data_IF_840026612673
#
_entry.id   IF_840026612673
#
_cell.length_a   1.000
_cell.length_b   1.000
_cell.length_c   1.000
_cell.angle_alpha   90.00
_cell.angle_beta   90.00
_cell.angle_gamma   90.00
#
_symmetry.space_group_name_H-M   'P 1'
#
loop_
_entity.id
_entity.type
_entity.pdbx_description
1 polymer ?
#
# COMPACT_ATOMS: atom_id res chain seq x y z
N UNK A 1 -68.88 56.33 14.27
CA UNK A 1 -69.31 57.84 13.47
C UNK A 1 -69.32 57.28 12.12
N UNK A 2 -70.16 56.74 10.95
CA UNK A 2 -70.70 56.81 9.82
C UNK A 2 -69.66 56.39 8.89
N UNK A 3 -70.03 55.01 8.07
CA UNK A 3 -71.24 55.02 7.52
C UNK A 3 -70.29 55.39 5.90
N UNK A 4 -70.29 54.81 4.73
CA UNK A 4 -71.55 53.75 4.16
C UNK A 4 -70.84 53.19 3.18
N UNK A 5 -70.91 51.89 2.57
CA UNK A 5 -71.21 51.17 1.50
C UNK A 5 -71.93 52.11 0.73
N UNK A 6 -72.55 51.18 -0.55
CA UNK A 6 -71.60 50.44 -1.82
C UNK A 6 -71.56 51.22 -3.32
N UNK A 7 -71.04 50.32 -4.14
CA UNK A 7 -72.34 50.47 -5.86
C UNK A 7 -71.38 48.90 -6.50
N UNK A 8 -72.61 48.04 -6.64
CA UNK A 8 -72.74 47.22 -7.50
C UNK A 8 -72.83 47.57 -9.20
N UNK A 9 -72.53 46.71 -9.62
CA UNK A 9 -73.20 47.02 -11.24
C UNK A 9 -73.77 47.24 -12.53
N UNK A 10 -72.85 47.33 -13.24
CA UNK A 10 -73.63 46.62 -14.67
C UNK A 10 -72.46 46.41 -15.15
N UNK A 11 -72.87 45.06 -16.27
CA UNK A 11 -73.41 44.98 -17.44
C UNK A 11 -72.18 44.88 -18.18
N UNK A 12 -72.27 43.87 -18.85
CA UNK A 12 -72.50 42.60 -19.86
C UNK A 12 -72.65 43.03 -21.53
N UNK A 13 -72.06 42.34 -22.26
CA UNK A 13 -72.21 42.19 -23.31
C UNK A 13 -71.30 42.93 -24.56
N UNK A 14 -70.28 42.36 -25.36
CA UNK A 14 -70.11 42.24 -26.85
C UNK A 14 -69.98 40.98 -27.17
N UNK A 15 -70.55 40.11 -27.39
CA UNK A 15 -70.19 39.03 -28.50
C UNK A 15 -69.32 39.26 -29.59
N UNK A 16 -68.66 38.97 -30.28
CA UNK A 16 -68.49 38.51 -31.77
C UNK A 16 -67.50 38.46 -32.51
N UNK A 17 -66.61 37.66 -33.29
CA UNK A 17 -66.22 37.89 -34.27
C UNK A 17 -64.65 38.02 -34.26
N UNK A 18 -63.47 36.96 -33.88
CA UNK A 18 -62.55 36.73 -35.00
C UNK A 18 -62.08 35.15 -35.38
N UNK A 19 -62.84 34.20 -35.56
CA UNK A 19 -62.43 33.48 -35.95
C UNK A 19 -61.60 33.50 -37.04
N UNK A 20 -60.26 33.17 -37.29
CA UNK A 20 -59.65 32.58 -38.25
C UNK A 20 -58.26 33.01 -38.34
N UNK A 21 -57.21 32.12 -38.71
CA UNK A 21 -55.92 31.73 -38.71
C UNK A 21 -54.74 31.85 -37.50
N UNK A 22 -54.16 31.09 -36.83
CA UNK A 22 -52.96 30.49 -37.21
C UNK A 22 -53.39 29.22 -37.05
N UNK A 23 -53.20 28.58 -38.01
CA UNK A 23 -52.65 27.01 -38.51
C UNK A 23 -51.19 27.69 -39.00
N UNK A 24 -50.47 26.93 -38.21
CA UNK A 24 -49.06 27.33 -38.49
C UNK A 24 -47.82 26.77 -37.59
N UNK A 25 -47.58 26.25 -38.09
CA UNK A 25 -46.13 25.24 -37.97
C UNK A 25 -46.13 24.78 -36.23
N UNK A 26 -46.87 22.85 -36.69
CA UNK A 26 -46.19 22.16 -35.30
C UNK A 26 -44.92 21.22 -36.40
N UNK A 27 -44.19 22.06 -35.91
CA UNK A 27 -42.47 21.31 -36.07
C UNK A 27 -42.50 20.08 -34.88
N UNK A 28 -42.29 19.30 -35.68
CA UNK A 28 -41.76 17.45 -34.69
C UNK A 28 -40.23 18.15 -34.42
N UNK A 29 -40.47 18.71 -32.48
CA UNK A 29 -39.57 18.48 -31.93
C UNK A 29 -38.68 17.60 -31.64
N UNK A 30 -37.74 17.67 -32.13
CA UNK A 30 -36.69 16.00 -32.91
C UNK A 30 -36.38 15.54 -31.26
N UNK A 31 -36.73 14.67 -30.62
CA UNK A 31 -36.19 14.38 -29.31
C UNK A 31 -34.79 14.12 -28.98
N UNK A 32 -34.43 15.32 -28.65
CA UNK A 32 -32.95 15.04 -28.45
C UNK A 32 -32.17 13.96 -27.82
N UNK A 33 -31.77 13.30 -28.04
CA UNK A 33 -31.41 12.02 -27.26
C UNK A 33 -30.65 12.61 -25.99
N UNK A 34 -30.90 11.88 -24.65
CA UNK A 34 -29.99 12.30 -23.87
C UNK A 34 -28.97 11.80 -23.97
N UNK A 35 -28.08 13.56 -23.90
CA UNK A 35 -26.88 13.30 -24.10
C UNK A 35 -26.12 12.39 -22.40
N UNK A 36 -25.81 11.34 -22.45
CA UNK A 36 -25.41 10.50 -21.53
C UNK A 36 -23.94 12.06 -20.90
N UNK A 37 -24.07 12.97 -19.83
CA UNK A 37 -23.07 13.26 -19.76
C UNK A 37 -22.78 12.20 -19.00
N UNK A 38 -21.92 11.89 -19.04
CA UNK A 38 -20.30 11.38 -18.31
C UNK A 38 -19.70 12.12 -17.24
N UNK A 39 -20.62 12.39 -16.14
CA UNK A 39 -19.76 13.28 -15.07
C UNK A 39 -18.33 12.68 -14.94
N UNK A 40 -17.42 12.88 -15.75
CA UNK A 40 -16.13 13.04 -15.64
C UNK A 40 -15.68 14.38 -15.02
N UNK A 41 -15.29 14.05 -13.90
CA UNK A 41 -14.29 14.75 -13.23
C UNK A 41 -13.15 14.53 -13.45
N UNK A 42 -12.88 15.78 -13.62
CA UNK A 42 -11.83 16.14 -14.09
C UNK A 42 -10.70 15.07 -14.17
N UNK A 43 -9.64 14.37 -15.19
CA UNK A 43 -9.22 13.83 -14.89
C UNK A 43 -7.92 14.53 -14.29
N UNK A 44 -8.00 13.59 -13.41
CA UNK A 44 -6.50 14.42 -11.99
C UNK A 44 -5.50 14.35 -12.81
N UNK A 45 -4.84 15.04 -13.30
CA UNK A 45 -3.42 15.11 -13.59
C UNK A 45 -2.70 14.00 -12.72
N UNK A 46 -2.07 13.11 -13.39
CA UNK A 46 -0.69 12.15 -12.67
C UNK A 46 0.24 11.79 -13.40
N UNK A 47 0.64 12.78 -14.25
CA UNK A 47 1.70 12.92 -15.30
C UNK A 47 2.94 12.73 -14.60
N UNK A 48 3.13 13.20 -13.33
CA UNK A 48 4.33 13.66 -12.43
C UNK A 48 4.08 13.02 -11.28
N UNK A 49 4.58 12.06 -10.89
CA UNK A 49 4.21 11.23 -9.49
C UNK A 49 4.97 10.73 -8.40
N UNK A 50 5.37 11.67 -7.07
CA UNK A 50 6.43 11.22 -6.62
C UNK A 50 5.93 10.09 -5.91
N UNK A 51 6.56 9.09 -5.55
CA UNK A 51 6.30 7.60 -4.60
C UNK A 51 6.73 8.11 -3.19
N UNK A 52 6.34 7.63 -2.41
CA UNK A 52 7.20 7.39 -1.29
C UNK A 52 6.88 6.29 -0.43
N UNK A 53 7.92 5.42 -0.12
CA UNK A 53 7.83 3.72 0.33
C UNK A 53 8.07 2.86 -1.04
N UNK A 54 8.85 2.05 -0.45
CA UNK A 54 9.68 1.45 -1.76
C UNK A 54 7.97 0.02 -2.02
N UNK A 55 7.33 -0.40 -1.16
CA UNK A 55 6.19 -0.73 -1.63
C UNK A 55 5.23 0.02 -2.70
N UNK A 56 5.34 1.04 -2.43
CA UNK A 56 4.26 2.29 -3.26
C UNK A 56 4.83 1.83 -4.32
N UNK A 57 6.65 2.15 -4.73
CA UNK A 57 7.41 2.30 -5.65
C UNK A 57 7.18 0.81 -6.86
N UNK A 58 7.21 -0.05 -6.06
CA UNK A 58 7.57 -1.28 -6.19
C UNK A 58 5.94 -1.48 -7.13
N UNK A 59 4.86 -1.08 -6.94
CA UNK A 59 3.49 -1.14 -7.40
C UNK A 59 3.06 -0.42 -9.13
N UNK A 60 3.73 1.02 -8.39
CA UNK A 60 3.45 1.66 -9.71
C UNK A 60 4.80 0.97 -11.26
N UNK A 61 5.74 0.18 -10.31
CA UNK A 61 6.24 -0.16 -11.44
C UNK A 61 5.87 -1.31 -11.95
N UNK A 62 5.16 -1.99 -11.52
CA UNK A 62 4.32 -3.14 -11.37
C UNK A 62 2.90 -2.92 -12.54
N UNK A 63 2.42 -1.74 -12.48
CA UNK A 63 1.20 -0.94 -13.39
C UNK A 63 2.02 -0.46 -14.41
N UNK A 64 3.42 -0.46 -14.63
CA UNK A 64 4.16 0.31 -15.86
C UNK A 64 4.02 1.46 -15.79
N UNK A 65 3.95 2.72 -14.76
CA UNK A 65 4.11 3.53 -14.46
C UNK A 65 5.36 4.43 -13.97
N UNK A 66 6.40 3.51 -14.49
CA UNK A 66 7.73 4.40 -14.85
C UNK A 66 7.89 5.85 -14.97
N UNK A 67 8.16 5.94 -16.04
CA UNK A 67 7.18 7.04 -16.86
C UNK A 67 7.35 8.34 -15.97
N UNK A 68 5.97 8.47 -15.48
CA UNK A 68 5.20 9.05 -14.85
C UNK A 68 6.11 9.32 -13.77
N UNK A 69 7.11 8.36 -12.45
CA UNK A 69 7.46 8.84 -11.44
C UNK A 69 8.49 9.56 -12.22
N UNK A 70 8.57 10.82 -11.17
CA UNK A 70 9.65 11.98 -10.98
C UNK A 70 10.40 11.94 -9.76
N UNK A 71 10.50 10.91 -8.70
CA UNK A 71 11.12 11.04 -7.52
C UNK A 71 10.33 9.73 -6.75
N UNK A 72 11.34 9.06 -6.50
CA UNK A 72 10.91 8.16 -5.42
C UNK A 72 11.54 8.56 -4.01
N UNK A 73 11.21 7.66 -2.87
CA UNK A 73 12.02 8.00 -1.19
C UNK A 73 12.92 6.47 -1.31
N UNK A 74 14.09 6.61 -0.18
CA UNK A 74 15.19 6.41 0.14
C UNK A 74 15.19 4.72 -0.18
N UNK A 75 13.77 4.08 0.64
CA UNK A 75 13.19 2.55 0.40
C UNK A 75 12.64 1.61 -0.90
N UNK A 76 12.96 2.56 -1.80
CA UNK A 76 12.85 2.10 -3.40
C UNK A 76 13.84 1.55 -3.73
N UNK A 77 14.16 0.91 -3.04
CA UNK A 77 15.13 -0.49 -3.60
C UNK A 77 14.77 -1.29 -4.59
N UNK A 78 13.75 -1.30 -5.25
CA UNK A 78 12.73 -2.59 -5.93
C UNK A 78 11.86 -1.81 -7.02
N UNK A 79 11.81 -2.21 -8.14
CA UNK A 79 13.08 -2.54 -8.94
C UNK A 79 14.33 -1.60 -9.16
N UNK A 80 15.67 -2.61 -9.02
CA UNK A 80 17.25 -1.99 -8.76
C UNK A 80 16.84 -0.10 -9.67
N UNK A 81 16.30 -0.25 -10.64
CA UNK A 81 16.31 1.38 -11.24
C UNK A 81 16.12 2.60 -10.88
N UNK A 82 14.94 1.90 -10.17
CA UNK A 82 13.96 3.48 -9.13
C UNK A 82 14.92 4.10 -8.70
N UNK A 83 16.04 3.84 -7.78
CA UNK A 83 16.89 4.92 -7.28
C UNK A 83 18.19 5.25 -7.86
N UNK A 84 18.00 4.38 -8.81
CA UNK A 84 19.54 4.73 -10.20
C UNK A 84 19.40 5.87 -11.01
N UNK A 85 17.75 6.01 -11.46
CA UNK A 85 17.18 6.92 -12.65
C UNK A 85 16.09 7.88 -12.26
N UNK A 86 15.34 8.02 -10.95
CA UNK A 86 14.73 9.00 -10.05
C UNK A 86 15.36 9.24 -9.35
N UNK A 87 15.03 10.61 -8.79
CA UNK A 87 15.38 11.55 -7.64
C UNK A 87 15.03 11.08 -6.02
N UNK A 88 15.45 11.15 -5.25
CA UNK A 88 15.27 11.06 -4.13
C UNK A 88 14.94 11.60 -3.57
N UNK A 89 13.95 11.69 -2.63
CA UNK A 89 13.27 12.59 -1.50
C UNK A 89 13.74 12.47 0.20
N UNK A 90 14.77 11.72 -0.07
CA UNK A 90 15.37 11.33 1.35
C UNK A 90 14.45 10.10 2.34
N UNK A 91 14.49 9.70 3.33
CA UNK A 91 13.66 8.81 4.16
C UNK A 91 12.13 9.19 4.26
N UNK A 92 11.51 8.13 3.77
CA UNK A 92 9.97 8.33 4.05
C UNK A 92 9.70 8.74 5.55
N UNK A 93 10.07 8.47 6.45
CA UNK A 93 10.07 9.79 8.07
C UNK A 93 10.82 10.45 8.02
N UNK A 94 11.76 10.52 6.92
CA UNK A 94 12.15 12.24 7.24
C UNK A 94 12.21 13.01 6.46
N UNK A 95 11.08 13.54 5.26
CA UNK A 95 10.94 13.88 4.53
C UNK A 95 10.56 15.66 4.44
N UNK A 96 10.83 16.30 3.57
CA UNK A 96 11.01 17.83 3.73
C UNK A 96 10.20 18.01 2.62
N UNK A 97 9.14 19.18 3.35
CA UNK A 97 8.70 19.77 1.92
C UNK A 97 9.01 20.36 0.74
N UNK A 98 9.63 20.91 0.80
CA UNK A 98 10.54 21.29 0.19
C UNK A 98 11.16 20.72 -0.78
N UNK A 99 11.95 19.63 -0.26
CA UNK A 99 12.33 18.75 -1.25
C UNK A 99 10.75 18.12 -2.14
N UNK A 100 10.27 17.48 -1.73
CA UNK A 100 9.22 16.78 -2.43
C UNK A 100 8.10 17.77 -3.13
N UNK A 101 7.99 18.81 -2.96
CA UNK A 101 7.17 19.88 -3.99
C UNK A 101 8.10 20.87 -4.94
N UNK A 102 9.45 21.04 -4.30
CA UNK A 102 9.99 21.60 -5.65
C UNK A 102 10.29 20.50 -6.88
N UNK A 103 9.82 19.43 -6.84
CA UNK A 103 10.01 18.45 -7.94
C UNK A 103 8.69 18.65 -8.53
N UNK A 104 7.41 20.06 -8.46
CA UNK A 104 6.66 20.15 -9.14
C UNK A 104 5.91 18.62 -9.28
N UNK A 105 5.25 18.30 -8.10
CA UNK A 105 4.22 17.06 -8.72
C UNK A 105 2.94 17.32 -8.95
N UNK A 106 2.30 16.43 -10.08
CA UNK A 106 0.79 16.61 -9.96
C UNK A 106 0.11 15.54 -9.02
N UNK A 107 0.82 14.51 -8.59
CA UNK A 107 0.37 13.46 -7.79
C UNK A 107 1.80 13.16 -6.86
N UNK A 108 0.80 12.82 -5.44
CA UNK A 108 2.15 12.38 -4.14
C UNK A 108 1.41 11.02 -4.14
N UNK A 109 2.08 9.76 -3.61
CA UNK A 109 1.46 8.97 -3.07
C UNK A 109 2.40 8.36 -1.96
N UNK A 110 2.14 8.50 -0.80
CA UNK A 110 2.52 8.66 0.79
C UNK A 110 2.59 7.33 1.41
N UNK A 111 3.05 6.17 1.27
CA UNK A 111 2.54 5.16 2.52
C UNK A 111 2.16 5.52 3.71
N UNK A 112 1.17 5.29 4.28
CA UNK A 112 0.97 5.53 5.56
C UNK A 112 2.81 5.50 7.06
N UNK A 113 2.28 6.41 7.71
CA UNK A 113 3.40 6.40 8.41
C UNK A 113 4.75 7.32 7.91
N UNK A 114 4.24 7.78 6.38
CA UNK A 114 5.06 8.83 6.49
C UNK A 114 5.32 10.26 7.16
N UNK A 115 6.36 10.85 7.22
CA UNK A 115 6.92 11.21 8.05
C UNK A 115 8.00 12.72 8.16
N UNK A 116 8.60 13.54 8.74
CA UNK A 116 7.71 14.00 9.76
C UNK A 116 6.03 14.40 9.88
N UNK A 117 5.38 14.35 10.79
CA UNK A 117 3.95 14.82 10.44
C UNK A 117 3.80 15.81 10.49
N UNK A 118 4.62 16.85 11.06
CA UNK A 118 4.29 18.50 11.07
C UNK A 118 4.74 18.80 8.72
N UNK A 119 5.53 17.90 8.42
CA UNK A 119 6.29 17.99 7.06
C UNK A 119 5.18 17.65 6.17
N UNK A 120 3.73 16.38 6.51
CA UNK A 120 3.24 15.54 5.95
C UNK A 120 1.95 16.85 5.82
N UNK A 121 1.68 17.47 7.03
CA UNK A 121 0.77 18.37 7.01
C UNK A 121 1.00 20.01 5.97
N UNK A 122 2.16 19.98 5.87
CA UNK A 122 2.52 21.04 4.62
C UNK A 122 2.20 20.40 3.26
N UNK A 123 3.03 19.21 3.02
CA UNK A 123 2.31 18.74 1.76
C UNK A 123 1.44 18.15 1.66
N UNK A 124 0.48 17.78 2.38
CA UNK A 124 -1.12 17.27 2.45
C UNK A 124 -1.98 19.12 1.86
N UNK A 125 -1.59 20.18 2.65
CA UNK A 125 -1.84 21.35 1.95
C UNK A 125 -1.47 21.90 0.99
N UNK A 126 -0.54 21.81 -0.06
CA UNK A 126 0.29 22.35 -0.87
C UNK A 126 -0.92 22.31 -2.20
N UNK A 127 -2.35 22.30 -2.00
CA UNK A 127 -3.07 21.59 -3.13
C UNK A 127 -2.90 20.77 -4.14
N UNK A 128 -1.89 20.00 -4.15
CA UNK A 128 -1.25 19.19 -5.15
C UNK A 128 -2.10 17.81 -4.76
N UNK A 129 -2.37 16.97 -5.44
CA UNK A 129 -2.99 15.60 -5.30
C UNK A 129 -2.24 15.06 -4.52
N UNK A 130 -2.64 14.81 -3.60
CA UNK A 130 -2.04 13.69 -2.28
C UNK A 130 -3.38 12.27 -1.70
N UNK A 131 -2.26 11.46 -1.88
CA UNK A 131 -3.25 10.52 -1.63
C UNK A 131 -2.49 9.32 -0.45
N UNK A 132 -2.31 9.41 0.47
CA UNK A 132 -2.39 8.16 1.78
C UNK A 132 -2.52 6.79 1.42
N UNK A 133 -1.36 5.91 1.69
CA UNK A 133 -1.78 4.76 0.69
C UNK A 133 -1.84 3.84 2.12
N UNK A 134 -2.60 3.08 2.48
CA UNK A 134 -2.99 2.16 3.69
C UNK A 134 -1.92 1.34 3.54
N UNK A 135 -1.06 1.22 4.59
CA UNK A 135 0.48 -0.03 5.13
C UNK A 135 -0.16 -1.23 6.18
N UNK A 136 -1.45 -1.71 5.45
CA UNK A 136 -1.55 -2.95 6.42
C UNK A 136 -0.83 -4.38 6.20
N UNK A 137 -0.42 -5.21 6.91
CA UNK A 137 0.93 -6.21 7.00
C UNK A 137 -0.05 -7.55 6.94
N UNK A 138 -1.21 -7.29 5.28
CA UNK A 138 -1.81 -9.04 5.20
C UNK A 138 -1.73 -8.90 3.84
N UNK A 139 -2.50 -10.51 3.68
CA UNK A 139 -2.63 -10.30 1.87
C UNK A 139 -3.83 -9.58 1.45
N UNK A 140 -4.67 -9.24 2.38
CA UNK A 140 -5.85 -8.38 1.87
C UNK A 140 -5.14 -6.92 1.47
N UNK A 141 -4.39 -5.98 2.60
CA UNK A 141 -3.78 -4.97 3.14
C UNK A 141 -2.65 -5.06 1.46
N UNK A 142 -2.36 -5.56 1.01
CA UNK A 142 -1.38 -5.82 -0.41
C UNK A 142 -2.44 -5.28 -1.85
N UNK A 143 -3.55 -6.22 -1.28
CA UNK A 143 -4.41 -5.86 -2.43
C UNK A 143 -5.23 -4.28 -2.70
N UNK A 144 -5.73 -4.17 -1.23
CA UNK A 144 -6.09 -2.80 -0.89
C UNK A 144 -4.99 -1.77 -1.43
N UNK A 145 -3.93 -1.47 -1.31
CA UNK A 145 -2.88 -1.14 -1.44
C UNK A 145 -2.91 -0.93 -3.04
N UNK A 146 -2.82 -1.90 -3.66
CA UNK A 146 -2.88 -1.91 -5.55
C UNK A 146 -3.92 -1.00 -5.76
N UNK A 147 -5.20 -1.20 -5.30
CA UNK A 147 -6.37 -0.51 -5.57
C UNK A 147 -6.15 0.83 -5.64
N UNK A 148 -5.83 1.04 -4.42
CA UNK A 148 -5.65 2.68 -4.02
C UNK A 148 -4.72 2.90 -4.98
N UNK A 149 -3.53 2.83 -5.47
CA UNK A 149 -2.32 2.94 -5.82
C UNK A 149 -3.05 3.36 -7.61
N UNK A 150 -3.57 2.04 -8.08
CA UNK A 150 -4.23 1.70 -9.20
C UNK A 150 -5.30 3.10 -9.70
N UNK A 151 -5.96 3.84 -8.72
CA UNK A 151 -7.40 4.19 -8.85
C UNK A 151 -6.64 5.59 -8.43
N UNK A 152 -5.89 6.05 -7.71
CA UNK A 152 -5.22 7.56 -7.87
C UNK A 152 -4.14 7.79 -8.82
N UNK A 153 -3.51 7.08 -9.39
CA UNK A 153 -2.92 6.96 -10.95
C UNK A 153 -3.80 6.75 -12.10
N UNK A 154 -5.58 6.09 -12.34
CA UNK A 154 -6.04 6.25 -13.46
C UNK A 154 -5.74 5.00 -13.88
N UNK A 155 -5.26 3.90 -13.72
CA UNK A 155 -5.16 2.80 -14.26
C UNK A 155 -5.73 0.85 -13.48
N UNK A 156 -7.06 1.43 -13.25
CA UNK A 156 -8.00 0.67 -12.33
C UNK A 156 -8.16 -0.55 -13.11
N UNK A 157 -7.93 -0.91 -13.83
CA UNK A 157 -8.02 -1.91 -15.07
C UNK A 157 -6.85 -3.17 -14.23
N UNK A 158 -5.65 -2.38 -15.25
CA UNK A 158 -4.08 -2.95 -14.33
C UNK A 158 -4.29 -2.83 -13.13
N UNK A 159 -4.61 -2.22 -12.15
CA UNK A 159 -5.19 -2.66 -10.94
C UNK A 159 -5.41 -3.85 -10.60
N UNK A 160 -6.44 -4.39 -11.08
CA UNK A 160 -7.45 -5.48 -10.71
C UNK A 160 -6.52 -6.26 -11.13
N UNK A 161 -5.84 -6.06 -12.63
CA UNK A 161 -5.21 -7.60 -13.04
C UNK A 161 -3.73 -8.00 -12.21
N UNK A 162 -3.16 -7.01 -11.68
CA UNK A 162 -2.26 -7.05 -11.00
C UNK A 162 -2.57 -7.74 -9.60
N UNK A 163 -3.82 -6.95 -8.97
CA UNK A 163 -4.38 -7.64 -7.21
C UNK A 163 -4.49 -9.11 -7.56
N UNK A 164 -5.18 -9.36 -8.59
CA UNK A 164 -5.40 -10.59 -9.10
C UNK A 164 -4.42 -11.58 -9.17
N UNK A 165 -3.43 -11.33 -9.87
CA UNK A 165 -2.04 -12.08 -9.72
C UNK A 165 -1.33 -12.00 -7.78
N UNK A 166 -1.50 -11.30 -7.91
CA UNK A 166 -1.29 -11.09 -6.11
C UNK A 166 -1.68 -12.55 -5.19
N UNK A 167 -3.25 -12.16 -5.38
CA UNK A 167 -4.33 -13.09 -5.13
C UNK A 167 -4.05 -14.54 -5.31
N UNK A 168 -3.72 -14.61 -6.49
CA UNK A 168 -3.69 -16.39 -6.88
C UNK A 168 -2.15 -16.73 -6.26
N UNK A 169 -1.02 -15.86 -6.33
CA UNK A 169 0.16 -16.26 -5.90
C UNK A 169 -0.36 -16.31 -4.04
N UNK A 170 -0.69 -15.30 -3.02
CA UNK A 170 -1.46 -15.86 -2.03
C UNK A 170 -2.18 -16.73 -1.77
N UNK A 171 -2.85 -17.77 -2.30
CA UNK A 171 -3.86 -18.72 -2.34
C UNK A 171 -2.95 -20.08 -2.45
N UNK A 172 -1.82 -19.59 -3.79
CA UNK A 172 -0.83 -20.71 -3.72
C UNK A 172 0.00 -21.12 -2.58
N UNK A 173 0.31 -19.83 -1.84
CA UNK A 173 1.06 -19.88 -0.30
C UNK A 173 0.17 -20.25 0.94
N UNK A 174 -1.14 -19.97 0.56
CA UNK A 174 -1.80 -20.73 1.36
C UNK A 174 -2.59 -21.89 1.89
N UNK A 175 -1.85 -22.64 0.32
CA UNK A 175 -2.11 -23.87 0.30
C UNK A 175 -0.68 -24.89 0.60
N UNK A 176 0.64 -24.00 0.18
CA UNK A 176 1.66 -24.37 0.53
C UNK A 176 1.40 -24.71 2.38
N UNK A 177 0.77 -23.87 3.49
CA UNK A 177 0.96 -23.40 4.44
C UNK A 177 0.48 -24.32 4.95
N UNK A 178 -0.84 -25.73 4.40
CA UNK A 178 -1.80 -26.71 5.05
C UNK A 178 -0.83 -27.59 5.35
N UNK A 179 0.54 -27.81 4.56
CA UNK A 179 1.54 -29.06 4.80
C UNK A 179 2.07 -28.68 6.52
N UNK A 180 2.31 -27.39 6.88
CA UNK A 180 2.99 -27.12 8.60
C UNK A 180 2.22 -27.60 9.46
N UNK A 181 2.54 -28.68 10.37
CA UNK A 181 2.16 -29.22 11.26
C UNK A 181 2.17 -28.33 12.73
N UNK A 182 3.32 -27.66 13.17
CA UNK A 182 3.34 -26.71 14.06
C UNK A 182 4.07 -25.41 13.41
N UNK A 183 3.33 -24.27 14.12
CA UNK A 183 3.38 -22.82 13.21
C UNK A 183 5.54 -22.59 14.19
N UNK A 184 6.48 -22.06 13.56
CA UNK A 184 7.82 -21.91 14.15
C UNK A 184 8.10 -20.71 14.46
N UNK A 185 8.29 -20.60 15.92
CA UNK A 185 8.17 -19.13 16.74
C UNK A 185 9.57 -18.57 16.64
N UNK A 186 9.65 -17.74 15.56
CA UNK A 186 10.47 -16.57 14.84
C UNK A 186 10.44 -15.49 15.99
N UNK A 187 11.92 -14.92 16.43
CA UNK A 187 11.98 -13.64 16.77
C UNK A 187 12.51 -12.90 15.81
N UNK A 188 11.87 -11.66 15.50
CA UNK A 188 12.53 -10.67 14.69
C UNK A 188 13.57 -9.94 15.05
N UNK A 189 14.62 -9.84 14.76
CA UNK A 189 16.11 -8.94 15.78
C UNK A 189 16.15 -7.57 13.93
N UNK A 190 15.98 -6.66 14.65
CA UNK A 190 16.09 -5.42 13.75
C UNK A 190 17.54 -4.43 13.79
N UNK A 191 18.04 -4.89 15.07
CA UNK A 191 19.32 -4.17 15.16
C UNK A 191 19.39 -5.06 17.02
N UNK A 192 20.55 -4.40 17.00
CA UNK A 192 21.31 -3.98 18.47
C UNK A 192 21.80 -3.03 18.57
N UNK A 193 20.89 -2.11 19.71
CA UNK A 193 21.22 -1.01 20.01
C UNK A 193 21.79 -0.69 21.57
N UNK A 194 23.45 -0.49 21.16
CA UNK A 194 24.52 -0.70 22.95
C UNK A 194 24.03 -1.94 23.09
N UNK A 195 23.65 -2.70 24.04
CA UNK A 195 23.82 -4.00 24.38
C UNK A 195 22.60 -4.68 23.90
N UNK A 196 21.49 -3.88 23.69
CA UNK A 196 19.90 -4.37 23.89
C UNK A 196 19.44 -5.01 22.35
N UNK A 197 18.39 -6.07 22.30
CA UNK A 197 18.04 -6.38 20.80
C UNK A 197 16.81 -5.17 20.60
N UNK A 198 17.06 -4.65 19.57
CA UNK A 198 15.63 -4.30 19.34
C UNK A 198 14.93 -5.10 18.21
N UNK A 199 13.57 -5.70 18.89
CA UNK A 199 12.98 -6.48 18.28
C UNK A 199 11.65 -6.56 17.82
N UNK A 200 10.72 -7.01 16.59
CA UNK A 200 9.50 -6.88 16.51
C UNK A 200 8.26 -7.37 17.39
N UNK A 201 7.48 -6.29 18.16
CA UNK A 201 6.30 -6.90 18.30
C UNK A 201 5.11 -7.12 17.93
N UNK A 202 4.01 -7.10 18.23
CA UNK A 202 2.95 -7.25 17.30
C UNK A 202 2.62 -6.55 16.36
N UNK A 203 1.48 -6.12 15.69
CA UNK A 203 0.95 -4.86 14.73
C UNK A 203 2.58 -4.26 13.40
N UNK A 204 3.82 -5.20 13.03
CA UNK A 204 4.49 -4.71 12.70
C UNK A 204 4.57 -6.11 11.01
N UNK A 205 5.13 -5.49 10.24
CA UNK A 205 5.74 -6.09 8.74
C UNK A 205 6.09 -7.17 8.95
N UNK A 206 7.07 -7.79 9.95
CA UNK A 206 7.47 -8.82 10.55
C UNK A 206 6.88 -9.63 11.30
N UNK A 207 5.83 -9.28 11.86
CA UNK A 207 4.91 -10.47 12.25
C UNK A 207 4.07 -10.78 11.23
N UNK A 208 3.39 -9.74 10.08
CA UNK A 208 2.57 -9.99 9.16
C UNK A 208 3.41 -11.01 8.29
N UNK A 209 4.66 -11.17 7.84
CA UNK A 209 5.21 -11.87 7.02
C UNK A 209 5.61 -13.32 7.83
N UNK A 210 5.78 -13.19 9.16
CA UNK A 210 6.00 -14.34 9.73
C UNK A 210 4.93 -15.11 9.60
N UNK A 211 3.84 -14.50 9.96
CA UNK A 211 2.66 -15.67 9.78
C UNK A 211 2.01 -15.96 8.48
N UNK A 212 2.62 -14.93 7.53
CA UNK A 212 2.49 -15.24 6.04
C UNK A 212 2.84 -16.97 5.99
N UNK A 213 4.08 -16.77 6.55
CA UNK A 213 5.31 -18.18 6.61
C UNK A 213 4.66 -19.32 7.12
N UNK A 214 3.51 -19.05 7.87
CA UNK A 214 3.61 -20.16 8.90
C UNK A 214 4.11 -20.20 9.63
N UNK A 215 5.06 -19.20 10.56
CA UNK A 215 5.81 -18.57 11.55
C UNK A 215 4.67 -17.62 12.83
N UNK A 216 5.21 -17.81 13.82
CA UNK A 216 4.22 -16.77 14.94
C UNK A 216 5.51 -16.25 15.55
N UNK A 217 5.24 -14.68 15.97
CA UNK A 217 5.87 -14.30 16.38
C UNK A 217 5.89 -14.49 17.94
N UNK A 218 7.50 -14.70 18.25
CA UNK A 218 7.96 -15.15 19.91
C UNK A 218 7.33 -13.89 20.71
N UNK A 219 7.53 -12.81 20.52
CA UNK A 219 7.55 -11.79 21.09
C UNK A 219 6.23 -10.79 21.00
N UNK A 220 5.21 -11.37 21.82
CA UNK A 220 4.11 -10.63 21.78
C UNK A 220 3.55 -9.26 22.99
N UNK A 221 3.91 -9.37 23.56
CA UNK A 221 3.86 -8.18 24.68
C UNK A 221 3.68 -6.85 24.24
N UNK A 222 4.22 -6.39 23.30
CA UNK A 222 4.10 -5.05 23.11
C UNK A 222 3.67 -4.92 21.32
N UNK A 223 3.09 -3.51 20.98
CA UNK A 223 3.34 -3.50 19.24
C UNK A 223 4.63 -2.72 18.84
N UNK A 224 5.00 -2.84 17.72
CA UNK A 224 6.36 -2.03 17.22
C UNK A 224 7.12 -2.71 17.77
N UNK A 225 8.13 -2.04 17.25
CA UNK A 225 9.66 -2.38 17.56
C UNK A 225 10.35 -2.06 18.64
N UNK A 226 10.97 -2.43 19.82
CA UNK A 226 11.33 -1.91 21.32
C UNK A 226 12.65 -2.76 21.73
N UNK A 227 13.08 -1.90 21.96
CA UNK A 227 14.93 -2.70 22.78
C UNK A 227 13.92 -3.89 23.60
N UNK A 228 14.14 -4.93 24.09
CA UNK A 228 14.14 -5.59 24.85
C UNK A 228 15.55 -6.18 25.71
N UNK A 229 15.38 -6.56 26.89
CA UNK A 229 16.23 -7.21 27.83
C UNK A 229 16.38 -8.67 27.19
N UNK A 230 17.31 -9.30 27.91
CA UNK A 230 18.40 -10.76 27.90
C UNK A 230 17.23 -11.67 28.28
N UNK A 231 16.32 -11.39 29.48
CA UNK A 231 15.01 -12.29 29.72
C UNK A 231 14.52 -12.35 28.97
N UNK A 232 13.77 -10.99 28.22
CA UNK A 232 12.61 -11.57 27.33
C UNK A 232 13.12 -12.36 26.31
N UNK A 233 14.57 -12.55 26.13
CA UNK A 233 14.68 -12.86 24.59
C UNK A 233 14.58 -14.61 25.16
N UNK A 234 15.47 -15.29 26.46
CA UNK A 234 15.35 -16.23 26.88
C UNK A 234 14.03 -16.71 27.24
N UNK A 235 13.04 -16.32 27.51
CA UNK A 235 11.67 -16.23 27.85
C UNK A 235 10.62 -17.19 26.56
N UNK A 236 11.15 -15.99 25.87
CA UNK A 236 10.58 -15.60 24.21
C UNK A 236 10.78 -17.20 23.28
N UNK A 237 12.16 -17.86 24.00
CA UNK A 237 12.21 -18.89 23.12
C UNK A 237 12.21 -19.29 22.00
N UNK A 238 12.97 -18.31 21.49
CA UNK A 238 12.30 -18.36 19.80
C UNK A 238 13.35 -19.22 19.22
N UNK A 239 12.32 -20.32 17.93
CA UNK A 239 13.05 -21.30 17.29
C UNK A 239 14.03 -21.02 15.77
N UNK A 240 13.69 -19.79 15.59
CA UNK A 240 14.39 -18.81 14.49
C UNK A 240 14.71 -17.76 14.89
N UNK A 241 15.91 -16.90 14.55
CA UNK A 241 16.18 -15.67 14.48
C UNK A 241 15.97 -14.96 12.94
N UNK A 242 14.91 -13.92 12.90
CA UNK A 242 14.83 -13.33 11.23
C UNK A 242 15.09 -11.82 11.54
N UNK A 243 16.30 -11.27 10.29
CA UNK A 243 16.69 -10.27 10.43
C UNK A 243 16.93 -9.91 8.97
N UNK A 244 16.93 -8.31 8.98
CA UNK A 244 16.96 -7.90 7.74
C UNK A 244 18.40 -7.76 6.85
N UNK A 245 18.75 -8.09 6.16
CA UNK A 245 19.85 -7.77 5.32
C UNK A 245 20.33 -6.47 5.07
N UNK A 246 21.32 -5.59 5.96
CA UNK A 246 21.90 -4.32 5.75
C UNK A 246 23.37 -4.69 4.88
N UNK A 247 23.84 -3.66 3.87
CA UNK A 247 24.64 -3.44 3.89
C UNK A 247 25.53 -3.25 4.57
N UNK A 248 25.50 -1.68 5.27
CA UNK A 248 26.68 -1.30 6.13
C UNK A 248 26.51 -2.26 7.37
N UNK A 249 25.55 -2.73 8.14
CA UNK A 249 25.86 -3.48 9.48
C UNK A 249 25.17 -5.20 9.56
N UNK A 250 26.04 -5.84 8.76
CA UNK A 250 25.45 -7.26 8.43
C UNK A 250 24.88 -8.18 9.83
N UNK A 251 23.79 -8.12 10.50
CA UNK A 251 24.06 -9.09 11.35
C UNK A 251 24.02 -10.55 10.54
N UNK A 252 24.65 -11.20 11.41
CA UNK A 252 25.14 -12.42 10.82
C UNK A 252 25.00 -13.87 12.31
N UNK A 253 24.63 -15.00 11.98
CA UNK A 253 23.80 -16.21 12.98
C UNK A 253 25.46 -15.94 13.53
N UNK A 254 26.89 -15.57 13.41
CA UNK A 254 28.04 -16.12 14.48
C UNK A 254 27.62 -14.78 15.66
N UNK A 255 27.33 -13.35 15.07
CA UNK A 255 27.61 -12.35 16.05
C UNK A 255 26.05 -12.29 16.76
N UNK A 256 25.11 -12.71 16.53
CA UNK A 256 23.56 -13.09 16.97
C UNK A 256 23.49 -13.80 18.30
N UNK A 257 24.45 -15.57 18.06
CA UNK A 257 24.06 -16.40 18.89
C UNK A 257 25.27 -16.32 19.70
N UNK A 258 26.46 -15.73 19.12
CA UNK A 258 27.56 -15.25 20.51
C UNK A 258 26.98 -14.36 21.70
N UNK A 259 25.74 -13.50 21.33
CA UNK A 259 25.19 -12.84 22.61
C UNK A 259 24.37 -13.87 23.31
N UNK A 260 25.08 -13.87 24.60
CA UNK A 260 24.47 -14.84 26.07
C UNK A 260 22.75 -15.27 25.58
N UNK A 261 21.92 -13.90 25.32
CA UNK A 261 20.63 -14.47 25.98
C UNK A 261 20.25 -15.19 24.34
N UNK A 262 20.60 -15.35 23.13
CA UNK A 262 20.27 -15.46 22.02
C UNK A 262 20.98 -16.60 22.20
N UNK A 263 22.31 -17.19 22.61
CA UNK A 263 23.06 -18.82 22.73
C UNK A 263 22.28 -19.28 23.57
N UNK A 264 21.06 -19.09 24.09
CA UNK A 264 20.26 -20.01 25.13
C UNK A 264 19.35 -20.41 24.69
N UNK A 265 19.06 -20.31 23.39
CA UNK A 265 17.44 -20.25 22.46
C UNK A 265 17.46 -21.20 21.89
N UNK A 266 16.67 -22.20 21.71
CA UNK A 266 16.33 -22.93 20.50
C UNK A 266 16.54 -23.03 19.07
N UNK A 267 16.80 -21.52 18.60
CA UNK A 267 17.45 -21.24 17.38
C UNK A 267 19.00 -21.33 17.06
N UNK A 268 19.65 -20.56 18.64
CA UNK A 268 20.96 -21.18 18.79
C UNK A 268 21.40 -22.97 18.66
N UNK A 269 20.79 -23.56 18.79
CA UNK A 269 20.83 -24.71 18.97
C UNK A 269 20.50 -25.03 17.57
N UNK A 270 19.89 -24.92 16.54
CA UNK A 270 19.18 -25.12 15.37
C UNK A 270 20.62 -24.04 14.72
N UNK A 271 20.65 -23.40 14.59
CA UNK A 271 21.81 -22.43 13.84
C UNK A 271 20.39 -21.54 13.04
N UNK A 272 19.12 -21.93 13.29
CA UNK A 272 18.48 -20.96 12.93
C UNK A 272 18.73 -19.81 12.46
N UNK A 273 19.01 -19.19 11.84
CA UNK A 273 19.59 -17.66 11.60
C UNK A 273 18.76 -17.51 9.52
N UNK A 274 18.19 -16.55 9.50
CA UNK A 274 17.60 -16.07 8.26
C UNK A 274 17.86 -14.57 8.50
N UNK A 275 18.35 -14.48 7.21
CA UNK A 275 18.54 -13.03 7.12
C UNK A 275 17.93 -12.78 5.41
N UNK A 276 17.40 -11.92 5.11
CA UNK A 276 16.60 -11.44 3.49
C UNK A 276 16.89 -10.16 3.38
N UNK A 277 16.39 -9.71 2.02
CA UNK A 277 16.66 -8.52 1.88
C UNK A 277 15.67 -7.22 2.80
N UNK A 278 15.65 -6.39 2.63
CA UNK A 278 14.81 -5.52 3.71
C UNK A 278 13.02 -5.37 3.08
N UNK A 279 13.70 -4.54 2.06
CA UNK A 279 12.33 -4.30 1.34
C UNK A 279 11.04 -5.39 1.19
N UNK A 280 12.41 -6.57 0.47
CA UNK A 280 11.27 -7.78 -0.03
C UNK A 280 10.91 -8.49 1.12
N UNK A 281 11.57 -8.44 2.48
CA UNK A 281 10.55 -9.56 3.89
C UNK A 281 9.45 -8.85 4.12
N UNK A 282 10.06 -7.50 4.59
CA UNK A 282 8.81 -6.22 4.69
C UNK A 282 8.02 -5.24 4.13
N UNK A 283 8.07 -5.35 2.15
CA UNK A 283 7.83 -3.87 2.26
C UNK A 283 6.24 -4.31 1.69
N UNK A 284 5.95 -5.82 1.94
CA UNK A 284 4.21 -6.10 1.22
C UNK A 284 3.80 -5.29 0.09
N UNK A 285 4.58 -5.66 -0.85
CA UNK A 285 3.87 -5.04 -1.96
C UNK A 285 3.99 -6.17 -2.78
N UNK A 286 4.23 -6.28 -4.44
CA UNK A 286 3.34 -7.30 -5.21
C UNK A 286 4.04 -8.72 -4.86
N UNK A 287 5.78 -8.63 -4.40
CA UNK A 287 6.18 -10.09 -3.95
C UNK A 287 6.14 -10.13 -3.01
N UNK A 288 5.96 -10.14 -1.88
CA UNK A 288 5.39 -10.64 -0.38
C UNK A 288 5.10 -12.07 -1.01
N UNK A 289 4.15 -12.57 -1.76
CA UNK A 289 3.78 -14.56 -1.11
C UNK A 289 5.05 -14.74 -2.04
N UNK A 290 6.48 -14.41 -2.96
CA UNK A 290 7.84 -14.99 -2.89
C UNK A 290 8.09 -14.75 -1.79
N UNK A 291 8.55 -13.98 -0.94
CA UNK A 291 8.92 -13.43 0.11
C UNK A 291 8.88 -14.46 1.49
N UNK A 292 7.23 -14.51 1.59
CA UNK A 292 6.81 -15.42 2.75
C UNK A 292 6.81 -16.92 2.28
N UNK A 293 6.97 -17.27 0.50
CA UNK A 293 7.53 -18.98 0.41
C UNK A 293 8.94 -19.47 0.79
N UNK A 294 9.30 -17.98 0.36
CA UNK A 294 11.27 -17.81 0.54
C UNK A 294 11.49 -18.35 2.25
N UNK A 295 10.45 -17.37 2.83
CA UNK A 295 10.86 -17.73 4.46
C UNK A 295 10.30 -18.97 5.06
N UNK A 296 9.17 -18.94 4.81
CA UNK A 296 8.67 -20.50 5.02
C UNK A 296 9.32 -21.65 5.02
N UNK A 297 10.12 -21.88 3.78
CA UNK A 297 10.97 -22.86 3.02
C UNK A 297 12.50 -22.71 4.22
N UNK A 298 12.87 -22.19 4.61
CA UNK A 298 13.63 -21.72 5.61
C UNK A 298 13.22 -21.95 7.24
N UNK A 299 11.94 -21.77 7.26
CA UNK A 299 11.40 -22.01 8.98
C UNK A 299 11.00 -23.40 8.68
N UNK A 300 10.29 -24.08 7.49
CA UNK A 300 10.07 -25.75 7.56
C UNK A 300 10.47 -26.28 6.31
N UNK A 301 11.69 -26.75 6.79
CA UNK A 301 12.51 -27.13 5.69
C UNK A 301 11.79 -28.58 4.85
N UNK A 302 11.23 -29.16 5.91
CA UNK A 302 10.15 -30.10 5.09
C UNK A 302 9.43 -30.18 4.11
N UNK A 303 8.95 -29.06 3.93
CA UNK A 303 7.89 -28.27 3.15
C UNK A 303 8.19 -28.62 1.52
N UNK A 304 7.28 -29.10 0.60
CA UNK A 304 7.38 -29.15 -0.29
C UNK A 304 8.01 -27.96 -1.63
N UNK A 305 8.62 -28.09 -2.09
CA UNK A 305 9.30 -26.96 -3.14
C UNK A 305 8.35 -26.28 -3.47
N UNK A 306 7.70 -25.63 -3.26
CA UNK A 306 6.41 -24.76 -4.60
C UNK A 306 6.61 -23.84 -5.26
N UNK A 307 6.66 -23.60 -6.29
CA UNK A 307 7.00 -22.75 -7.38
C UNK A 307 5.52 -22.15 -7.24
N UNK A 308 5.97 -19.95 -6.95
CA UNK A 308 5.01 -19.08 -7.22
C UNK A 308 5.91 -18.50 -8.65
N UNK A 309 5.26 -18.67 -9.84
CA UNK A 309 5.94 -17.61 -10.71
C UNK A 309 5.73 -16.11 -10.07
N UNK A 310 7.51 -15.46 -10.62
CA UNK A 310 7.67 -14.38 -10.40
C UNK A 310 7.18 -13.94 -11.35
N UNK A 311 6.92 -14.16 -12.34
CA UNK A 311 6.28 -13.18 -13.63
C UNK A 311 4.70 -12.60 -13.68
N UNK A 312 3.93 -13.71 -12.49
CA UNK A 312 2.95 -13.52 -12.45
C UNK A 312 2.37 -11.74 -12.05
N UNK A 313 3.77 -10.89 -12.00
CA UNK A 313 3.48 -9.79 -11.30
C UNK A 313 4.32 -8.88 -11.69
N UNK A 314 5.02 -9.21 -13.00
CA UNK A 314 5.16 -8.63 -14.08
C UNK A 314 4.39 -7.40 -14.89
N UNK A 315 5.24 -6.21 -15.22
CA UNK A 315 4.07 -5.11 -15.73
C UNK A 315 3.19 -5.81 -17.56
N UNK A 316 4.25 -6.49 -17.97
CA UNK A 316 3.94 -6.74 -19.03
C UNK A 316 2.50 -7.65 -19.13
N UNK A 317 2.30 -8.29 -18.15
CA UNK A 317 1.12 -8.97 -18.26
C UNK A 317 -0.24 -8.19 -18.10
N UNK A 318 0.10 -6.99 -17.35
CA UNK A 318 -1.20 -6.14 -17.41
C UNK A 318 -1.19 -5.07 -17.74
N UNK A 319 -0.17 -4.64 -18.94
CA UNK A 319 -0.42 -3.82 -20.13
C UNK A 319 -1.07 -3.70 -20.84
N UNK A 320 -1.96 -5.42 -21.57
CA UNK A 320 -2.96 -5.38 -22.56
C UNK A 320 -4.20 -4.49 -22.48
#
# INVERSE_FOLDING_TARGET
MRRNTPFVLRIAALLTAAALMVAALMAPAAAGAPQGGTNGHPARDTSRIVSIGGAVTEILYALGLEQRIVAVDATSHYPPQALREKRSVGYFRQLSPEGVLGLNPSLILAIEGAGPKQAMTVIEAAGVGFVSVPDRFTGEGIIEKIRVIATAAGVERRGECLAKAVSDDLDTLARLRTGIGQPTRALFLLSFVGERAQVAGRATAAEGIMRLAGGVNAITEFEGYKPVNDEAIIAAQPQAVLAMQREALPLDARTVFAHQAFALTPAAKRQAFVAMNGLYLLGFGPRTALAARDLASQLHPTLPKTVIPSERTSPERCLG
#
